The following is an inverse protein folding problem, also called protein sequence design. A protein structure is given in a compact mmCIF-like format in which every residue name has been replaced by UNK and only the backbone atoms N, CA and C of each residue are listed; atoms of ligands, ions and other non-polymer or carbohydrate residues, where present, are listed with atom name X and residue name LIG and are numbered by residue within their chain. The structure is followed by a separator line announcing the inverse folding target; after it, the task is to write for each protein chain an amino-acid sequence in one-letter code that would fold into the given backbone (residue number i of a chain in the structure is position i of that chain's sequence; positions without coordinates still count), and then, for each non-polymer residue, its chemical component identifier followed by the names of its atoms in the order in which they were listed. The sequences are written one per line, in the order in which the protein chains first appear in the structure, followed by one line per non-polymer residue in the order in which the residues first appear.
data_IF_548437901307
#
_entry.id   IF_548437901307
#
_cell.length_a   1.000
_cell.length_b   1.000
_cell.length_c   1.000
_cell.angle_alpha   90.00
_cell.angle_beta   90.00
_cell.angle_gamma   90.00
#
_symmetry.space_group_name_H-M   'P 1'
#
loop_
_entity.id
_entity.type
_entity.pdbx_description
1 polymer ?
#
# COMPACT_ATOMS: atom_id res chain seq x y z
N UNK A 1 28.29 3.26 1.70
CA UNK A 1 27.11 2.67 2.92
C UNK A 1 27.32 2.42 4.36
N UNK A 2 26.18 1.72 4.48
CA UNK A 2 25.87 1.80 6.10
C UNK A 2 25.57 0.55 6.22
N UNK A 3 26.55 -0.20 7.21
CA UNK A 3 26.34 -1.49 7.71
C UNK A 3 25.41 -2.27 8.41
N UNK A 4 24.38 -2.71 7.69
CA UNK A 4 22.73 -3.25 8.32
C UNK A 4 23.03 -4.87 8.06
N UNK A 5 22.82 -5.06 9.60
CA UNK A 5 22.32 -6.65 9.43
C UNK A 5 20.97 -6.63 9.14
N UNK A 6 20.74 -8.10 8.43
CA UNK A 6 19.41 -8.43 8.09
C UNK A 6 18.92 -10.01 8.69
N UNK A 7 18.31 -10.48 9.35
CA UNK A 7 17.90 -11.42 9.61
C UNK A 7 17.21 -12.57 8.54
N UNK A 8 17.42 -13.66 8.41
CA UNK A 8 16.92 -14.14 7.06
C UNK A 8 17.05 -15.83 7.81
N UNK A 9 15.75 -16.91 7.14
CA UNK A 9 15.63 -18.16 7.33
C UNK A 9 16.97 -18.67 7.15
N UNK A 10 16.88 -19.80 7.66
CA UNK A 10 18.00 -20.98 7.49
C UNK A 10 18.10 -21.13 5.55
N UNK A 11 16.97 -21.69 4.81
CA UNK A 11 16.46 -21.45 3.77
C UNK A 11 16.86 -20.20 2.61
N UNK A 12 16.70 -19.03 3.49
CA UNK A 12 16.75 -17.85 2.65
C UNK A 12 18.26 -17.52 1.96
N UNK A 13 19.24 -17.92 3.69
CA UNK A 13 20.76 -18.15 3.65
C UNK A 13 21.41 -18.97 2.28
N UNK A 14 20.61 -20.21 2.64
CA UNK A 14 21.42 -21.10 1.73
C UNK A 14 20.74 -20.69 -0.05
N UNK A 15 19.35 -20.23 -0.48
CA UNK A 15 19.36 -19.46 -1.39
C UNK A 15 20.07 -18.43 -1.89
N UNK A 16 20.21 -17.51 -1.15
CA UNK A 16 20.89 -16.43 -1.14
C UNK A 16 22.64 -16.60 -1.57
N UNK A 17 22.95 -17.64 -0.83
CA UNK A 17 24.38 -18.63 -1.39
C UNK A 17 24.70 -18.98 -2.82
N UNK A 18 23.72 -19.82 -3.23
CA UNK A 18 23.65 -20.41 -4.54
C UNK A 18 23.27 -19.21 -5.40
N UNK A 19 22.45 -17.99 -5.21
CA UNK A 19 22.23 -17.18 -6.30
C UNK A 19 23.65 -15.99 -6.59
N UNK A 20 24.10 -16.17 -5.11
CA UNK A 20 25.57 -15.32 -5.23
C UNK A 20 26.79 -16.19 -5.98
N UNK A 21 26.61 -16.88 -6.07
CA UNK A 21 27.52 -18.46 -6.64
C UNK A 21 27.49 -18.81 -7.98
N UNK A 22 26.09 -18.52 -8.44
CA UNK A 22 25.79 -18.82 -9.35
C UNK A 22 25.98 -17.53 -10.71
N UNK A 23 25.92 -16.44 -10.30
CA UNK A 23 26.10 -14.63 -10.49
C UNK A 23 26.90 -14.25 -10.86
N UNK A 24 28.17 -15.47 -9.95
CA UNK A 24 29.84 -14.57 -9.73
C UNK A 24 29.37 -13.21 -8.87
N UNK A 25 28.85 -12.61 -8.01
CA UNK A 25 29.00 -11.95 -7.29
C UNK A 25 28.63 -12.34 -5.56
N UNK A 26 28.51 -10.94 -5.18
CA UNK A 26 28.95 -11.17 -3.46
C UNK A 26 26.80 -11.30 -3.30
N UNK A 27 26.69 -11.68 -1.93
CA UNK A 27 25.38 -11.87 -1.43
C UNK A 27 24.81 -10.39 -0.84
N UNK A 28 25.51 -9.31 -0.64
CA UNK A 28 25.43 -7.90 -0.43
C UNK A 28 24.60 -7.48 -1.88
N UNK A 29 25.79 -7.49 -3.13
CA UNK A 29 25.20 -7.14 -4.72
C UNK A 29 23.68 -7.93 -4.59
N UNK A 30 23.11 -9.24 -4.20
CA UNK A 30 21.89 -9.92 -4.71
C UNK A 30 20.81 -9.16 -3.73
N UNK A 31 21.24 -9.00 -3.03
CA UNK A 31 20.37 -8.18 -1.34
C UNK A 31 20.15 -6.83 -2.24
N UNK A 32 21.14 -6.05 -2.29
CA UNK A 32 21.13 -4.85 -2.70
C UNK A 32 19.62 -4.44 -4.34
N UNK A 33 20.36 -5.22 -5.45
CA UNK A 33 19.23 -5.61 -6.08
C UNK A 33 17.98 -5.94 -6.08
N UNK A 34 17.65 -6.48 -5.19
CA UNK A 34 16.63 -7.27 -4.75
C UNK A 34 15.13 -6.34 -3.84
N UNK A 35 16.92 -5.34 -3.14
CA UNK A 35 15.74 -4.14 -2.45
C UNK A 35 15.28 -2.68 -3.75
N UNK A 36 16.16 -3.17 -4.78
CA UNK A 36 16.16 -2.22 -5.71
C UNK A 36 15.10 -2.83 -6.42
N UNK A 37 14.22 -3.26 -6.76
CA UNK A 37 13.46 -3.64 -7.51
C UNK A 37 12.13 -4.22 -6.91
N UNK A 38 12.05 -4.53 -5.49
CA UNK A 38 11.11 -4.13 -4.50
C UNK A 38 10.11 -2.88 -5.07
N UNK A 39 8.89 -3.58 -5.43
CA UNK A 39 8.05 -2.57 -5.10
C UNK A 39 6.91 -2.91 -4.59
N UNK A 40 6.48 -2.47 -2.92
CA UNK A 40 5.10 -2.75 -2.14
C UNK A 40 4.36 -2.84 -3.01
N UNK A 41 3.22 -3.56 -2.69
CA UNK A 41 2.06 -3.33 -2.61
C UNK A 41 1.24 -2.19 -2.30
N UNK A 42 0.88 -1.62 -3.19
CA UNK A 42 0.36 -0.56 -2.88
C UNK A 42 -1.24 -0.65 -1.81
N UNK A 43 -1.10 0.36 -1.01
CA UNK A 43 -2.12 0.80 -0.25
C UNK A 43 -3.21 0.78 -1.18
N UNK A 44 -4.28 -0.09 -1.36
CA UNK A 44 -5.22 -0.32 -2.29
C UNK A 44 -5.88 1.26 -3.16
N UNK A 45 -6.02 1.06 -4.20
CA UNK A 45 -6.02 2.66 -5.26
C UNK A 45 -7.21 3.42 -3.80
N UNK A 46 -6.39 4.69 -3.70
CA UNK A 46 -7.40 5.81 -3.22
C UNK A 46 -7.98 6.34 -3.74
N UNK A 47 -8.22 6.07 -5.01
CA UNK A 47 -8.93 6.97 -6.27
C UNK A 47 -10.20 6.48 -5.93
N UNK A 48 -11.07 7.35 -5.24
CA UNK A 48 -12.34 7.41 -5.47
C UNK A 48 -12.92 7.80 -6.30
N UNK A 49 -13.69 7.18 -7.26
CA UNK A 49 -14.45 7.14 -8.24
C UNK A 49 -16.14 8.06 -7.49
N UNK A 50 -16.41 9.12 -7.59
CA UNK A 50 -17.99 9.79 -7.74
C UNK A 50 -18.61 8.72 -7.95
N UNK A 51 -19.23 7.88 -7.30
CA UNK A 51 -20.16 6.61 -8.31
C UNK A 51 -21.52 7.33 -8.32
N UNK A 52 -22.16 8.36 -8.35
CA UNK A 52 -23.12 9.41 -8.71
C UNK A 52 -22.82 10.87 -7.66
N UNK A 53 -23.42 11.50 -8.41
CA UNK A 53 -23.84 13.00 -7.97
C UNK A 53 -25.43 13.26 -7.76
N UNK A 54 -25.87 14.06 -6.58
CA UNK A 54 -26.92 14.79 -6.45
C UNK A 54 -27.34 15.95 -6.88
N UNK A 55 -28.18 16.61 -7.11
CA UNK A 55 -28.76 17.98 -6.96
C UNK A 55 -29.40 18.22 -5.76
N UNK A 56 -28.29 19.17 -4.93
CA UNK A 56 -29.69 19.39 -3.72
C UNK A 56 -29.82 21.25 -4.16
N UNK A 57 -30.18 21.56 -2.88
CA UNK A 57 -31.13 23.29 -3.13
C UNK A 57 -30.26 24.11 -2.79
N UNK A 58 -28.69 23.91 -2.74
CA UNK A 58 -27.53 25.10 -2.42
C UNK A 58 -26.87 25.26 -1.19
N UNK A 59 -28.54 24.95 -0.13
CA UNK A 59 -28.29 25.11 0.90
C UNK A 59 -27.10 24.37 1.87
N UNK A 60 -26.63 24.85 2.90
CA UNK A 60 -25.75 24.13 3.39
C UNK A 60 -26.37 23.28 4.15
N UNK A 61 -25.78 22.13 4.34
CA UNK A 61 -26.63 20.85 5.08
C UNK A 61 -26.64 21.33 7.19
N UNK A 62 -25.62 22.30 7.35
CA UNK A 62 -25.89 22.60 8.42
C UNK A 62 -26.50 23.58 8.77
N UNK A 63 -27.53 23.83 8.01
CA UNK A 63 -28.55 25.21 8.39
C UNK A 63 -30.12 24.28 7.86
N UNK A 64 -29.90 23.19 7.51
CA UNK A 64 -31.00 22.09 7.42
C UNK A 64 -31.66 21.76 8.41
N UNK A 65 -33.23 21.54 8.69
CA UNK A 65 -33.50 20.99 9.54
C UNK A 65 -33.51 19.57 10.39
N UNK A 66 -33.63 19.30 11.76
CA UNK A 66 -33.28 17.77 11.78
C UNK A 66 -34.51 16.73 11.41
N UNK A 67 -35.66 17.38 11.33
CA UNK A 67 -36.43 16.36 10.99
C UNK A 67 -36.19 16.36 9.16
N UNK A 68 -36.07 17.39 8.48
CA UNK A 68 -35.43 17.36 7.43
C UNK A 68 -34.81 16.27 7.04
N UNK A 69 -33.33 16.06 7.81
CA UNK A 69 -31.93 15.21 7.94
C UNK A 69 -32.50 13.57 7.83
N UNK A 70 -33.56 13.47 9.11
CA UNK A 70 -33.86 12.04 9.49
C UNK A 70 -35.19 11.64 8.76
N UNK A 71 -35.74 12.42 7.43
CA UNK A 71 -36.24 11.59 6.56
C UNK A 71 -35.62 10.95 5.53
N UNK A 72 -36.32 9.41 5.55
CA UNK A 72 -36.16 8.25 5.06
C UNK A 72 -35.03 7.72 5.74
N UNK A 73 -34.55 7.50 6.82
CA UNK A 73 -33.78 6.71 8.04
C UNK A 73 -34.71 5.67 8.82
N UNK A 74 -34.76 4.66 8.92
CA UNK A 74 -35.54 4.38 9.45
C UNK A 74 -36.70 3.27 9.16
N UNK A 75 -37.26 2.93 7.50
CA UNK A 75 -37.81 2.27 7.18
C UNK A 75 -37.47 0.85 7.08
#
# INVERSE_FOLDING_TARGET
MTKTSVYLSDEDVERLALLAQREGTSQAEVIRRAINQYRPQGRGDRHFTVAASGQGSGRSIADVPEEEQLAGFGS
#
